data_IF_267170071076
#
_entry.id   IF_267170071076
#
_cell.length_a   1.000
_cell.length_b   1.000
_cell.length_c   1.000
_cell.angle_alpha   90.00
_cell.angle_beta   90.00
_cell.angle_gamma   90.00
#
_symmetry.space_group_name_H-M   'P 1'
#
loop_
_entity.id
_entity.type
_entity.pdbx_description
1 polymer ?
#
# COMPACT_ATOMS: atom_id res chain seq x y z
N UNK A 1 4.92 -7.66 -2.40
CA UNK A 1 6.17 -7.29 -2.94
C UNK A 1 7.01 -6.27 -1.77
N UNK A 2 8.14 -6.21 -2.53
CA UNK A 2 8.69 -5.43 -1.41
C UNK A 2 9.20 -5.63 -0.59
N UNK A 3 8.79 -6.89 0.09
CA UNK A 3 9.60 -6.91 1.64
C UNK A 3 9.62 -8.62 1.89
N UNK A 4 10.62 -8.76 2.92
CA UNK A 4 10.68 -10.15 3.32
C UNK A 4 12.24 -10.57 2.65
N UNK A 5 12.60 -9.67 1.84
CA UNK A 5 13.81 -10.02 1.22
C UNK A 5 13.44 -10.14 -0.50
N UNK A 6 12.07 -10.37 -0.65
CA UNK A 6 11.48 -10.26 -2.35
C UNK A 6 11.67 -8.99 -3.11
N UNK A 7 13.03 -7.98 -2.77
CA UNK A 7 13.07 -6.72 -3.27
C UNK A 7 13.42 -7.07 -5.00
N UNK A 8 14.52 -7.82 -4.91
CA UNK A 8 14.41 -8.17 -6.25
C UNK A 8 13.83 -8.91 -7.24
N UNK A 9 12.79 -9.05 -6.94
CA UNK A 9 11.82 -10.25 -7.37
C UNK A 9 11.21 -9.61 -8.45
N UNK A 10 10.78 -8.35 -8.19
CA UNK A 10 10.29 -7.15 -9.38
C UNK A 10 10.80 -6.04 -9.18
N UNK A 11 10.45 -4.94 -10.15
CA UNK A 11 10.89 -3.38 -10.18
C UNK A 11 9.96 -2.69 -9.42
N UNK A 12 8.82 -3.48 -9.29
CA UNK A 12 7.43 -2.70 -8.84
C UNK A 12 7.63 -1.93 -7.80
N UNK A 13 7.35 -1.08 -7.10
CA UNK A 13 6.80 -0.89 -5.36
C UNK A 13 5.41 -1.10 -4.99
N UNK A 14 4.96 -1.56 -3.96
CA UNK A 14 3.38 -1.74 -3.56
C UNK A 14 2.97 -0.38 -2.78
N UNK A 15 1.99 -0.43 -3.24
CA UNK A 15 1.06 1.01 -2.59
C UNK A 15 -0.63 0.84 -1.54
N UNK A 16 -0.81 1.30 -0.89
CA UNK A 16 -1.82 1.26 -0.47
C UNK A 16 -3.37 0.60 -0.87
N UNK A 17 -3.95 0.77 -2.32
CA UNK A 17 -4.67 0.26 -3.28
C UNK A 17 -4.46 -0.76 -4.03
N UNK A 18 -3.71 -1.28 -3.87
CA UNK A 18 -2.94 -2.35 -4.58
C UNK A 18 -3.44 -3.74 -4.48
N UNK A 19 -4.77 -4.41 -4.83
CA UNK A 19 -5.86 -5.19 -4.26
C UNK A 19 -6.00 -6.28 -5.06
N UNK A 20 -5.33 -6.09 -6.35
CA UNK A 20 -5.04 -6.94 -7.48
C UNK A 20 -4.11 -8.04 -7.34
N UNK A 21 -2.81 -7.55 -6.17
CA UNK A 21 -2.46 -8.81 -5.28
C UNK A 21 -3.03 -9.40 -4.70
N UNK A 22 -3.71 -9.23 -4.16
CA UNK A 22 -4.46 -9.88 -2.61
C UNK A 22 -5.61 -11.04 -3.59
N UNK A 23 -6.28 -10.06 -4.69
CA UNK A 23 -6.78 -10.94 -5.43
C UNK A 23 -6.36 -11.93 -5.75
N UNK A 24 -4.96 -11.91 -6.97
CA UNK A 24 -4.59 -13.29 -6.88
C UNK A 24 -4.02 -14.56 -5.99
N UNK A 25 -3.83 -13.96 -4.80
CA UNK A 25 -3.22 -14.79 -3.53
C UNK A 25 -4.81 -15.38 -3.03
N UNK A 26 -5.75 -14.87 -2.95
CA UNK A 26 -6.93 -15.45 -3.09
C UNK A 26 -7.71 -16.23 -3.79
N UNK A 27 -7.10 -16.02 -5.02
CA UNK A 27 -7.52 -17.09 -6.38
C UNK A 27 -6.71 -18.38 -6.33
N UNK A 28 -5.26 -18.26 -5.95
CA UNK A 28 -4.60 -18.87 -5.69
C UNK A 28 -4.73 -19.81 -4.46
N UNK A 29 -5.19 -19.71 -3.10
CA UNK A 29 -5.38 -20.18 -1.94
C UNK A 29 -6.94 -20.70 -2.18
N UNK A 30 -8.43 -20.39 -3.10
CA UNK A 30 -9.31 -20.90 -3.66
C UNK A 30 -9.22 -21.80 -4.66
N UNK A 31 -8.81 -21.42 -5.39
CA UNK A 31 -8.57 -22.82 -7.14
C UNK A 31 -7.61 -23.91 -6.38
N UNK A 32 -6.03 -23.79 -6.35
CA UNK A 32 -4.93 -24.72 -6.56
C UNK A 32 -5.40 -25.53 -4.58
N UNK A 33 -5.09 -24.15 -3.65
CA UNK A 33 -5.12 -24.77 -2.37
C UNK A 33 -6.59 -25.68 -1.55
N UNK A 34 -7.44 -24.95 -2.55
CA UNK A 34 -9.06 -25.46 -2.26
C UNK A 34 -9.53 -25.17 -0.61
N UNK A 35 -9.22 -24.00 -0.59
CA UNK A 35 -9.79 -23.45 0.93
C UNK A 35 -11.22 -22.68 0.74
N UNK A 36 -11.95 -23.31 1.39
CA UNK A 36 -13.78 -23.12 1.51
C UNK A 36 -13.76 -22.32 2.42
N UNK A 37 -13.10 -21.48 3.29
CA UNK A 37 -13.18 -20.44 4.10
C UNK A 37 -12.30 -19.76 4.78
N UNK A 38 -12.06 -18.66 4.45
CA UNK A 38 -10.88 -17.45 4.54
C UNK A 38 -11.41 -16.39 5.09
N UNK A 39 -10.71 -16.12 5.90
CA UNK A 39 -11.17 -14.43 6.79
C UNK A 39 -9.79 -13.67 6.59
N UNK A 40 -10.46 -12.35 6.27
CA UNK A 40 -9.15 -11.35 5.59
C UNK A 40 -8.76 -10.24 7.13
N UNK A 41 -7.28 -10.68 7.30
CA UNK A 41 -7.26 -9.57 8.62
C UNK A 41 -6.09 -8.62 8.12
N UNK A 42 -6.43 -7.52 8.12
CA UNK A 42 -5.72 -6.26 7.83
C UNK A 42 -4.77 -5.43 8.81
N UNK A 43 -3.97 -4.79 8.85
CA UNK A 43 -3.21 -4.16 9.95
C UNK A 43 -3.01 -3.05 8.96
N UNK A 44 -3.38 -1.42 9.81
CA UNK A 44 -2.97 0.14 8.81
C UNK A 44 -3.16 0.04 7.81
N UNK A 45 -2.28 0.23 6.73
CA UNK A 45 -1.79 0.16 5.34
C UNK A 45 -2.79 -1.36 4.90
N UNK A 46 -2.31 -2.40 5.37
CA UNK A 46 -3.03 -3.96 5.14
C UNK A 46 -4.69 -3.67 5.69
N UNK A 47 -4.95 -3.02 6.28
CA UNK A 47 -6.25 -2.97 6.45
C UNK A 47 -6.89 -1.95 5.62
N UNK A 48 -6.17 -1.14 5.20
CA UNK A 48 -6.87 -0.16 4.10
C UNK A 48 -7.49 -1.51 2.95
N UNK A 49 -6.10 -1.96 2.51
CA UNK A 49 -6.36 -2.95 1.44
C UNK A 49 -7.59 -4.35 0.95
N UNK A 50 -7.76 -4.34 2.58
CA UNK A 50 -8.87 -5.85 2.91
C UNK A 50 -9.63 -5.14 2.65
N UNK A 51 -10.14 -3.59 3.07
CA UNK A 51 -11.25 -3.10 3.55
C UNK A 51 -11.93 -2.86 2.28
N UNK A 52 -10.69 -2.42 0.65
CA UNK A 52 -11.06 -1.20 -0.25
C UNK A 52 -10.97 -2.88 -1.21
N UNK A 53 -10.71 -3.89 -1.04
CA UNK A 53 -10.99 -4.98 -1.82
C UNK A 53 -12.28 -5.34 -1.32
N UNK A 54 -12.69 -5.63 -0.19
CA UNK A 54 -14.38 -5.62 0.17
C UNK A 54 -14.79 -4.97 -0.30
N UNK A 55 -15.13 -3.88 -0.53
CA UNK A 55 -15.62 -2.74 -1.07
C UNK A 55 -15.85 -2.64 -2.82
N UNK A 56 -14.63 -3.20 -3.49
CA UNK A 56 -14.50 -3.65 -4.93
C UNK A 56 -15.18 -4.86 -5.18
N UNK A 57 -15.38 -5.86 -4.26
CA UNK A 57 -16.33 -7.50 -4.29
C UNK A 57 -17.90 -6.40 -4.73
N UNK A 58 -18.33 -5.90 -3.48
CA UNK A 58 -19.61 -5.47 -3.44
C UNK A 58 -20.58 -6.14 -2.54
N UNK A 59 -21.58 -6.77 -3.55
CA UNK A 59 -22.38 -8.00 -2.80
C UNK A 59 -21.84 -9.25 -3.78
N UNK A 60 -20.86 -9.04 -4.60
CA UNK A 60 -20.52 -10.59 -4.85
C UNK A 60 -18.88 -10.57 -5.17
N UNK A 61 -19.08 -10.93 -3.20
CA UNK A 61 -18.03 -11.54 -2.83
C UNK A 61 -17.40 -13.15 -3.53
N UNK A 62 -16.21 -13.58 -3.55
CA UNK A 62 -16.28 -15.43 -3.48
C UNK A 62 -16.48 -15.50 -2.10
N UNK A 63 -17.28 -16.08 -2.29
CA UNK A 63 -18.20 -17.42 -0.75
C UNK A 63 -17.30 -17.68 0.12
N UNK A 64 -15.71 -18.17 -0.56
CA UNK A 64 -15.14 -18.60 0.38
C UNK A 64 -14.89 -17.33 1.56
N UNK A 65 -14.80 -16.66 1.10
CA UNK A 65 -14.07 -15.10 2.28
C UNK A 65 -15.94 -15.01 2.94
N UNK A 66 -15.24 -15.25 4.40
CA UNK A 66 -16.57 -15.27 4.97
C UNK A 66 -16.27 -14.12 5.69
N UNK A 67 -15.27 -13.38 6.25
CA UNK A 67 -15.47 -11.68 7.12
C UNK A 67 -13.89 -11.09 6.62
N UNK A 68 -13.67 -9.83 7.05
CA UNK A 68 -12.99 -8.87 6.32
C UNK A 68 -12.93 -8.04 7.84
N UNK A 69 -11.64 -8.11 8.60
CA UNK A 69 -11.38 -7.46 9.75
C UNK A 69 -10.11 -6.48 9.61
N UNK A 70 -10.39 -5.07 9.61
CA UNK A 70 -9.37 -4.06 9.42
C UNK A 70 -9.24 -3.56 11.09
N UNK A 71 -7.61 -3.88 11.47
CA UNK A 71 -7.45 -3.50 12.43
C UNK A 71 -6.45 -1.80 12.28
N UNK A 72 -7.47 -0.81 13.14
CA UNK A 72 -6.74 0.80 12.66
C UNK A 72 -6.12 0.70 11.38
N UNK A 73 -7.44 0.62 10.67
CA UNK A 73 -6.93 0.59 8.97
C UNK A 73 -6.80 2.50 8.69
N UNK A 74 -6.18 2.98 7.46
CA UNK A 74 -6.08 4.28 7.33
C UNK A 74 -6.74 3.83 5.77
N UNK A 75 -8.31 3.98 6.47
CA UNK A 75 -8.73 4.31 5.21
C UNK A 75 -9.37 5.38 4.63
N UNK A 76 -8.78 6.98 4.94
CA UNK A 76 -8.35 7.83 4.63
C UNK A 76 -6.83 7.91 4.19
N UNK A 77 -6.36 7.77 2.60
CA UNK A 77 -4.53 7.40 2.93
C UNK A 77 -4.05 9.01 3.39
N UNK A 78 -4.64 9.92 2.59
CA UNK A 78 -4.28 11.61 2.66
C UNK A 78 -4.20 12.00 4.41
N UNK A 79 -5.53 11.87 5.01
CA UNK A 79 -5.85 12.07 5.97
C UNK A 79 -4.90 11.48 6.96
N UNK A 80 -4.64 10.25 6.77
CA UNK A 80 -3.81 9.21 7.38
C UNK A 80 -2.34 9.85 7.35
N UNK A 81 -2.16 9.97 6.49
CA UNK A 81 -0.37 10.80 6.33
C UNK A 81 -0.17 12.02 7.07
N UNK A 82 -1.44 13.05 6.54
CA UNK A 82 -1.33 14.25 7.13
C UNK A 82 -1.24 14.22 8.70
N UNK A 83 -2.08 13.17 9.43
CA UNK A 83 -1.76 12.97 10.80
C UNK A 83 -0.50 12.40 11.31
N UNK A 84 0.03 11.55 10.43
CA UNK A 84 1.10 11.00 11.14
C UNK A 84 2.31 12.61 10.70
N UNK A 85 2.26 13.62 9.79
CA UNK A 85 3.18 14.20 9.52
C UNK A 85 2.99 15.69 11.03
N UNK A 86 2.09 15.52 11.48
CA UNK A 86 2.01 16.47 12.88
C UNK A 86 3.24 16.23 13.78
N UNK A 87 3.04 17.38 14.38
CA UNK A 87 3.95 17.70 15.70
C UNK A 87 4.17 16.47 16.64
N UNK A 88 3.17 16.13 16.74
CA UNK A 88 2.85 14.97 17.92
C UNK A 88 3.27 14.00 17.83
N UNK A 89 3.56 13.65 16.19
CA UNK A 89 3.93 12.64 16.06
C UNK A 89 5.41 12.33 15.12
N UNK A 90 5.76 13.12 15.51
CA UNK A 90 7.16 13.50 14.62
C UNK A 90 8.15 12.23 14.79
N UNK A 91 7.86 11.56 15.64
CA UNK A 91 9.14 10.36 16.41
C UNK A 91 8.65 9.28 15.13
N UNK A 92 7.31 8.70 15.09
CA UNK A 92 6.90 7.96 13.81
C UNK A 92 6.67 8.48 12.64
N UNK A 93 6.71 9.72 12.26
CA UNK A 93 6.73 10.30 10.80
C UNK A 93 8.32 10.36 10.49
N UNK A 94 9.42 10.30 11.09
CA UNK A 94 10.59 10.31 11.15
C UNK A 94 11.35 8.67 10.47
N UNK A 95 10.45 8.24 11.55
CA UNK A 95 11.10 6.50 11.48
C UNK A 95 10.26 6.08 10.02
N UNK A 96 9.39 7.03 9.35
CA UNK A 96 8.09 6.52 8.46
C UNK A 96 9.12 6.54 7.39
N UNK A 97 9.49 7.66 7.03
CA UNK A 97 10.26 8.55 6.25
C UNK A 97 11.81 7.84 5.92
N UNK A 98 12.25 7.56 7.10
CA UNK A 98 13.67 6.97 7.02
C UNK A 98 13.51 5.56 6.40
N UNK A 99 12.56 4.84 6.74
CA UNK A 99 11.76 3.96 5.98
C UNK A 99 12.28 3.69 4.49
N UNK A 100 11.14 4.37 4.14
CA UNK A 100 10.90 4.56 2.88
C UNK A 100 12.20 5.05 2.11
N UNK A 101 12.89 5.83 2.59
CA UNK A 101 13.89 6.22 1.74
C UNK A 101 15.11 5.01 1.79
N UNK A 102 14.99 4.15 2.85
CA UNK A 102 15.57 3.36 2.51
C UNK A 102 15.24 1.96 1.36
N UNK A 103 14.11 2.26 1.54
CA UNK A 103 13.42 1.18 0.30
C UNK A 103 13.58 1.56 -1.08
N UNK A 104 13.25 3.28 -0.92
CA UNK A 104 13.68 3.19 -2.01
C UNK A 104 15.27 3.31 -2.93
N UNK A 105 16.12 3.65 -1.71
CA UNK A 105 17.50 3.63 -2.34
C UNK A 105 18.03 2.02 -2.44
N UNK A 106 17.42 1.25 -2.03
CA UNK A 106 17.62 -0.51 -2.16
C UNK A 106 17.26 -0.71 -3.58
N UNK A 107 15.70 -0.28 -4.03
CA UNK A 107 15.19 -0.45 -5.32
C UNK A 107 16.14 0.34 -6.16
N UNK A 108 16.90 1.25 -6.18
CA UNK A 108 18.04 2.20 -6.89
C UNK A 108 18.93 1.50 -7.14
N UNK A 109 19.65 0.56 -5.97
CA UNK A 109 20.34 -0.05 -6.40
C UNK A 109 20.49 -1.38 -7.17
N UNK A 110 19.23 -2.05 -6.84
CA UNK A 110 18.49 -2.87 -7.83
C UNK A 110 18.51 -2.82 -9.11
N UNK A 111 17.43 -1.70 -9.40
CA UNK A 111 17.16 -1.13 -10.74
C UNK A 111 17.44 0.45 -10.49
N UNK A 112 18.56 0.56 -11.04
CA UNK A 112 19.24 2.14 -11.71
C UNK A 112 18.85 2.70 -12.41
N UNK A 113 17.98 1.95 -13.78
CA UNK A 113 17.58 2.51 -14.87
C UNK A 113 16.03 3.21 -14.49
N UNK A 114 15.11 2.82 -13.54
CA UNK A 114 14.07 2.70 -13.10
C UNK A 114 13.81 4.26 -12.24
N UNK A 115 14.48 4.04 -11.55
CA UNK A 115 14.63 4.60 -9.72
C UNK A 115 15.84 5.44 -9.51
N UNK A 116 15.59 6.71 -10.17
CA UNK A 116 16.35 8.07 -9.62
C UNK A 116 16.43 8.16 -7.95
N UNK A 117 17.61 7.91 -7.42
CA UNK A 117 17.57 8.07 -6.08
C UNK A 117 18.34 9.25 -5.70
N UNK A 118 18.74 9.95 -6.46
CA UNK A 118 19.75 11.31 -6.28
C UNK A 118 19.54 12.17 -5.29
N UNK A 119 18.08 12.51 -5.71
CA UNK A 119 17.54 13.65 -4.53
C UNK A 119 17.04 13.02 -3.32
N UNK A 120 16.92 11.56 -3.00
CA UNK A 120 15.92 10.83 -1.49
C UNK A 120 16.47 11.77 -0.55
N UNK A 121 17.38 11.96 -0.62
CA UNK A 121 18.30 12.76 0.66
C UNK A 121 17.57 14.19 0.77
N UNK A 122 16.17 14.68 -0.19
CA UNK A 122 15.34 16.14 0.20
C UNK A 122 14.13 15.44 1.05
N UNK A 123 13.58 14.49 0.52
CA UNK A 123 12.36 13.91 1.21
C UNK A 123 12.36 14.31 2.43
N UNK A 124 11.32 14.50 3.24
CA UNK A 124 10.98 15.28 4.29
C UNK A 124 9.99 14.73 4.88
N UNK A 125 8.55 14.11 4.23
CA UNK A 125 7.39 13.91 4.49
C UNK A 125 7.36 12.65 3.60
N UNK A 126 5.90 11.98 3.99
CA UNK A 126 5.58 11.14 3.76
C UNK A 126 5.01 11.23 2.15
N UNK A 127 3.95 12.52 2.17
CA UNK A 127 3.70 12.85 1.00
C UNK A 127 4.84 13.16 -0.15
N UNK A 128 5.82 13.91 0.32
CA UNK A 128 7.18 14.25 -0.60
C UNK A 128 7.65 12.71 -1.16
N UNK A 129 7.45 11.78 -0.62
CA UNK A 129 7.71 10.47 -0.97
C UNK A 129 6.56 9.79 -2.44
N UNK A 130 5.33 9.98 -1.55
CA UNK A 130 4.78 9.30 -2.57
C UNK A 130 4.63 10.45 -3.85
N UNK A 131 4.94 11.32 -3.79
CA UNK A 131 4.69 12.36 -4.90
C UNK A 131 5.67 11.85 -6.16
N UNK A 132 6.85 11.43 -5.53
CA UNK A 132 8.35 11.45 -6.04
C UNK A 132 8.21 9.88 -6.83
N UNK A 133 7.74 8.85 -6.16
CA UNK A 133 8.28 7.69 -5.95
C UNK A 133 6.69 6.90 -6.14
N UNK A 134 5.94 6.67 -5.67
CA UNK A 134 4.73 6.14 -5.40
C UNK A 134 3.97 6.31 -6.67
N UNK A 135 3.56 7.67 -6.41
CA UNK A 135 2.46 8.04 -7.97
C UNK A 135 3.30 7.55 -9.47
N UNK A 136 4.54 8.18 -9.79
CA UNK A 136 5.30 7.57 -10.97
C UNK A 136 5.47 6.38 -11.37
N UNK A 137 5.55 5.66 -10.34
CA UNK A 137 5.85 4.33 -10.39
C UNK A 137 4.61 3.00 -10.68
N UNK A 138 3.44 3.91 -10.53
CA UNK A 138 1.97 3.26 -10.53
C UNK A 138 0.45 4.47 -11.50
N UNK A 139 1.26 5.61 -12.12
CA UNK A 139 0.61 5.98 -13.23
C UNK A 139 -0.39 6.72 -12.62
N UNK A 140 0.00 7.43 -11.34
CA UNK A 140 -0.70 8.43 -10.60
C UNK A 140 -0.58 9.55 -11.36
N UNK A 141 -1.75 10.67 -11.70
CA UNK A 141 -0.99 11.77 -11.96
C UNK A 141 0.20 13.04 -10.67
N UNK A 142 -0.44 12.31 -9.39
CA UNK A 142 0.18 13.04 -8.12
C UNK A 142 -0.56 12.36 -7.10
N UNK A 143 -0.08 12.64 -5.88
CA UNK A 143 0.01 11.95 -4.41
C UNK A 143 -1.32 11.84 -3.74
N UNK A 144 -1.70 13.07 -4.56
CA UNK A 144 -3.31 13.58 -4.18
C UNK A 144 -4.63 12.42 -4.80
N UNK A 145 -4.20 12.44 -6.03
CA UNK A 145 -4.77 11.36 -6.96
C UNK A 145 -4.57 10.04 -6.46
N UNK A 146 -3.16 9.28 -5.65
CA UNK A 146 -3.19 7.85 -5.44
C UNK A 146 -3.99 7.73 -4.04
N UNK A 147 -3.86 9.04 -3.27
CA UNK A 147 -4.57 9.14 -1.98
C UNK A 147 -5.80 8.65 -2.13
N UNK A 148 -7.13 9.64 -3.23
CA UNK A 148 -8.08 9.41 -3.39
C UNK A 148 -8.72 7.72 -4.01
N UNK A 149 -8.07 7.47 -5.27
CA UNK A 149 -7.93 6.38 -5.89
C UNK A 149 -7.63 5.24 -4.78
N UNK A 150 -7.09 4.76 -3.93
CA UNK A 150 -6.54 4.38 -3.20
C UNK A 150 -7.02 3.97 -1.78
N UNK A 151 -7.67 4.73 -1.27
CA UNK A 151 -8.19 4.85 0.18
C UNK A 151 -9.99 3.85 -0.55
N UNK A 152 -9.45 3.15 0.90
CA UNK A 152 -10.89 2.16 0.86
C UNK A 152 -12.43 3.25 1.30
N UNK A 153 -12.34 4.34 1.65
CA UNK A 153 -13.24 5.01 2.45
C UNK A 153 -14.11 4.93 0.39
N UNK A 154 -12.94 5.02 -0.14
CA UNK A 154 -14.32 5.76 -1.04
C UNK A 154 -14.98 4.35 -1.97
N UNK A 155 -14.83 2.87 -1.46
CA UNK A 155 -15.70 1.76 -1.68
C UNK A 155 -16.30 1.20 -0.55
N UNK A 156 -16.25 1.65 0.43
CA UNK A 156 -16.90 0.99 1.79
C UNK A 156 -18.05 1.70 2.04
N UNK A 157 -19.21 1.82 1.41
CA UNK A 157 -19.80 2.56 2.10
C UNK A 157 -21.12 1.82 2.94
#
# INVERSE_FOLDING_TARGET
RNCGGTEHLTPTLYHGGLTEDLRAVLAELIECDRLSRLFLVGFSLGGNMVLKLAGEYGDLPPKEILAVCAISPSVDLGASGDLIGQRSNWIYHRDFVRRLKNRIKLKGKLYPEIYDTSKVHLIRTIREFDERFTSVAHGFTHAADYYDRASSLRVID
#
